data_IF_861722229176
#
_entry.id   IF_861722229176
#
_cell.length_a   1.000
_cell.length_b   1.000
_cell.length_c   1.000
_cell.angle_alpha   90.00
_cell.angle_beta   90.00
_cell.angle_gamma   90.00
#
_symmetry.space_group_name_H-M   'P 1'
#
loop_
_entity.id
_entity.type
_entity.pdbx_description
1 polymer ?
#
# COMPACT_ATOMS: atom_id res chain seq x y z
N UNK A 1 -19.28 10.76 -18.72
CA UNK A 1 -19.15 9.83 -17.85
C UNK A 1 -17.58 9.51 -17.70
N UNK A 2 -16.95 9.70 -16.70
CA UNK A 2 -15.53 9.21 -16.11
C UNK A 2 -15.74 7.75 -17.02
N UNK A 3 -14.15 7.28 -17.52
CA UNK A 3 -14.62 6.34 -18.08
C UNK A 3 -14.09 5.09 -16.59
N UNK A 4 -15.16 4.25 -16.27
CA UNK A 4 -15.07 3.26 -14.90
C UNK A 4 -14.03 2.20 -15.24
N UNK A 5 -13.12 2.37 -15.38
CA UNK A 5 -11.62 1.43 -15.72
C UNK A 5 -11.14 0.73 -13.87
N UNK A 6 -11.03 -0.39 -14.29
CA UNK A 6 -10.64 -1.00 -12.81
C UNK A 6 -9.61 -1.89 -13.46
N UNK A 7 -8.46 -2.46 -12.17
CA UNK A 7 -7.69 -3.33 -12.71
C UNK A 7 -7.98 -4.70 -11.84
N UNK A 8 -7.94 -5.47 -12.49
CA UNK A 8 -8.19 -7.01 -12.73
C UNK A 8 -7.49 -7.83 -11.86
N UNK A 9 -7.33 -7.55 -10.79
CA UNK A 9 -6.30 -8.91 -10.11
C UNK A 9 -6.72 -10.01 -9.90
N UNK A 10 -7.41 -10.46 -10.15
CA UNK A 10 -7.98 -12.03 -10.31
C UNK A 10 -7.12 -12.98 -10.60
N UNK A 11 -6.49 -12.67 -11.90
CA UNK A 11 -5.91 -13.49 -13.13
C UNK A 11 -4.88 -13.12 -13.07
N UNK A 12 -4.31 -12.28 -12.28
CA UNK A 12 -2.59 -11.75 -12.76
C UNK A 12 -2.03 -12.86 -12.29
N UNK A 13 -1.22 -13.30 -13.50
CA UNK A 13 -0.37 -14.53 -13.79
C UNK A 13 1.09 -13.82 -12.52
N UNK A 14 1.37 -14.52 -11.44
CA UNK A 14 2.75 -14.20 -11.09
C UNK A 14 3.36 -14.12 -11.81
N UNK A 15 4.20 -13.10 -11.83
CA UNK A 15 5.55 -13.05 -12.80
C UNK A 15 6.59 -12.24 -11.48
N UNK A 16 7.75 -12.23 -11.80
CA UNK A 16 8.61 -11.42 -11.87
C UNK A 16 9.85 -11.10 -12.50
N UNK A 17 10.28 -9.83 -12.94
CA UNK A 17 11.01 -8.99 -13.28
C UNK A 17 12.52 -8.73 -12.54
N UNK A 18 13.22 -8.55 -12.94
CA UNK A 18 14.81 -8.36 -12.30
C UNK A 18 15.41 -7.54 -13.44
N UNK A 19 15.79 -6.44 -13.01
CA UNK A 19 17.20 -5.21 -13.83
C UNK A 19 17.94 -4.63 -12.61
N UNK A 20 19.26 -4.26 -13.16
CA UNK A 20 20.08 -4.01 -12.92
C UNK A 20 20.49 -2.56 -13.23
N UNK A 21 20.89 -1.72 -12.86
CA UNK A 21 21.44 -0.10 -12.74
C UNK A 21 22.63 -0.83 -13.09
N UNK A 22 23.80 -1.02 -11.96
CA UNK A 22 24.78 -1.55 -12.22
C UNK A 22 25.12 -2.60 -11.37
N UNK A 23 26.04 -3.54 -11.75
CA UNK A 23 26.41 -5.07 -11.17
C UNK A 23 25.88 -5.21 -9.73
N UNK A 24 25.95 -4.69 -9.02
CA UNK A 24 25.65 -4.51 -6.98
C UNK A 24 24.56 -3.95 -7.37
N UNK A 25 23.42 -3.40 -8.05
CA UNK A 25 22.50 -2.41 -7.38
C UNK A 25 21.37 -2.94 -9.05
N UNK A 26 20.49 -3.13 -7.88
CA UNK A 26 19.23 -3.86 -8.99
C UNK A 26 17.94 -3.87 -8.31
N UNK A 27 16.83 -3.96 -9.35
CA UNK A 27 15.52 -3.63 -8.59
C UNK A 27 14.88 -4.96 -9.20
N UNK A 28 13.92 -5.42 -8.51
CA UNK A 28 12.87 -6.83 -8.17
C UNK A 28 12.00 -5.86 -8.39
N UNK A 29 10.87 -6.45 -9.24
CA UNK A 29 9.40 -6.64 -9.57
C UNK A 29 8.69 -7.81 -9.46
N UNK A 30 7.86 -7.47 -8.50
CA UNK A 30 6.65 -8.96 -8.37
C UNK A 30 5.38 -8.55 -8.20
N UNK A 31 4.94 -9.15 -9.37
CA UNK A 31 3.35 -8.88 -9.42
C UNK A 31 2.39 -10.19 -9.44
N UNK A 32 1.44 -10.21 -8.46
CA UNK A 32 0.84 -10.98 -7.89
C UNK A 32 -1.29 -11.21 -8.09
N UNK A 33 -2.37 -12.04 -7.27
CA UNK A 33 -2.60 -11.50 -7.25
C UNK A 33 -3.41 -10.39 -6.07
N UNK A 34 -2.49 -10.36 -5.23
CA UNK A 34 -2.53 -9.09 -4.24
C UNK A 34 -2.24 -7.94 -5.04
N UNK A 35 -1.80 -8.00 -6.34
CA UNK A 35 -1.15 -6.77 -7.00
C UNK A 35 0.76 -6.76 -7.21
N UNK A 36 0.51 -5.45 -7.07
CA UNK A 36 2.67 -5.18 -7.29
C UNK A 36 3.45 -4.80 -6.46
N UNK A 37 4.50 -5.58 -6.40
CA UNK A 37 5.83 -5.62 -5.06
C UNK A 37 6.67 -4.54 -6.12
N UNK A 38 7.66 -3.99 -5.65
CA UNK A 38 8.93 -3.63 -6.11
C UNK A 38 10.15 -3.08 -4.78
N UNK A 39 11.33 -3.94 -4.84
CA UNK A 39 12.38 -3.50 -4.25
C UNK A 39 13.46 -3.78 -4.61
N UNK A 40 14.50 -2.98 -4.17
CA UNK A 40 15.82 -2.68 -4.82
C UNK A 40 16.82 -2.79 -3.76
N UNK A 41 18.22 -3.35 -4.00
CA UNK A 41 19.02 -3.97 -3.50
C UNK A 41 20.41 -3.47 -3.62
N UNK A 42 20.80 -2.57 -3.56
CA UNK A 42 22.43 -2.16 -3.29
C UNK A 42 23.50 -2.41 -2.65
N UNK A 43 24.33 -3.13 -3.05
CA UNK A 43 25.39 -3.92 -2.28
C UNK A 43 26.65 -3.02 -2.32
N UNK A 44 26.58 -2.02 -3.07
CA UNK A 44 28.01 -1.07 -3.19
C UNK A 44 28.45 -0.51 -1.87
N UNK A 45 29.66 -0.44 -1.76
CA UNK A 45 30.22 -0.61 -0.23
C UNK A 45 29.80 1.15 0.28
N UNK A 46 29.30 1.94 -0.48
CA UNK A 46 28.59 3.23 0.20
C UNK A 46 27.40 3.16 0.88
N UNK A 47 26.59 2.07 0.20
CA UNK A 47 25.22 2.11 0.58
C UNK A 47 24.65 1.07 1.23
N UNK A 48 25.32 -0.12 1.41
CA UNK A 48 25.54 -1.46 2.24
C UNK A 48 24.05 -2.03 2.85
N UNK A 49 23.08 -1.74 1.47
CA UNK A 49 21.44 -2.04 2.11
C UNK A 49 20.19 -2.36 0.64
N UNK A 50 19.56 -3.18 1.44
CA UNK A 50 18.12 -2.64 0.54
C UNK A 50 17.35 -1.83 0.53
N UNK A 51 16.83 -1.16 -0.14
CA UNK A 51 15.58 -0.80 0.27
C UNK A 51 14.01 -0.93 0.00
N UNK A 52 13.28 -1.15 0.10
CA UNK A 52 11.73 -1.42 -0.16
C UNK A 52 11.43 -0.56 -0.47
N UNK A 53 10.41 -0.77 -2.14
CA UNK A 53 9.40 -0.03 -2.66
C UNK A 53 8.17 0.05 -2.12
N UNK A 54 7.90 -0.97 -1.69
CA UNK A 54 6.53 -1.78 -1.40
C UNK A 54 5.55 -2.11 -2.04
N UNK A 55 4.46 -2.77 -1.55
CA UNK A 55 3.49 -2.69 -2.55
C UNK A 55 2.65 -1.55 -3.05
N UNK A 56 2.51 -1.65 -4.26
CA UNK A 56 1.84 -0.45 -5.27
C UNK A 56 0.50 -1.32 -5.83
N UNK A 57 -0.55 -0.28 -6.52
CA UNK A 57 -1.27 -0.51 -7.08
C UNK A 57 -0.71 -0.26 -8.74
N UNK A 58 -1.37 -1.87 -9.48
CA UNK A 58 -1.06 -0.75 -10.99
C UNK A 58 -1.16 0.70 -11.39
N UNK A 59 -2.28 1.18 -11.18
CA UNK A 59 -2.43 2.20 -11.36
C UNK A 59 -1.69 3.71 -11.03
N UNK A 60 -1.14 3.45 -9.19
CA UNK A 60 0.16 4.18 -8.99
C UNK A 60 1.59 3.65 -9.33
N UNK A 61 1.62 2.92 -9.81
CA UNK A 61 2.91 2.16 -10.51
C UNK A 61 2.86 2.82 -11.71
N UNK A 62 1.60 2.65 -12.87
CA UNK A 62 1.75 3.32 -13.81
C UNK A 62 2.36 5.10 -13.65
N UNK A 63 1.77 5.21 -12.42
CA UNK A 63 1.76 7.11 -12.23
C UNK A 63 3.15 7.40 -12.08
N UNK A 64 3.46 6.80 -10.91
CA UNK A 64 4.63 6.77 -9.97
C UNK A 64 5.75 6.09 -10.18
N UNK A 65 5.28 4.79 -10.16
CA UNK A 65 6.16 3.65 -10.20
C UNK A 65 7.47 4.23 -10.75
N UNK A 66 9.07 3.16 -10.76
CA UNK A 66 9.98 2.79 -11.40
C UNK A 66 9.96 2.37 -12.93
N UNK A 67 8.59 2.36 -13.02
CA UNK A 67 8.57 1.88 -15.61
C UNK A 67 9.56 2.75 -16.06
N UNK A 68 9.80 3.74 -15.81
CA UNK A 68 10.29 4.94 -16.64
C UNK A 68 11.78 4.76 -16.29
N UNK A 69 12.10 3.83 -15.58
CA UNK A 69 13.25 4.01 -15.53
C UNK A 69 13.98 2.14 -15.78
N UNK A 70 12.84 1.30 -16.36
CA UNK A 70 13.24 -0.11 -16.54
C UNK A 70 13.59 0.05 -17.38
N UNK A 71 14.32 -1.26 -18.00
CA UNK A 71 15.34 -1.24 -19.81
C UNK A 71 13.95 -1.59 -20.51
N UNK A 72 13.74 -1.04 -21.40
CA UNK A 72 12.86 -0.61 -22.75
C UNK A 72 11.77 -2.24 -22.58
N UNK A 73 12.56 -3.59 -22.90
CA UNK A 73 12.17 -4.83 -23.43
C UNK A 73 11.30 -4.88 -21.74
N UNK A 74 11.90 -4.91 -20.55
CA UNK A 74 10.90 -4.78 -19.53
C UNK A 74 9.70 -4.21 -19.12
N UNK A 75 10.08 -2.76 -19.40
CA UNK A 75 8.96 -2.07 -19.25
C UNK A 75 7.89 -2.47 -20.64
N UNK A 76 8.30 -2.85 -21.46
CA UNK A 76 7.07 -3.06 -22.89
C UNK A 76 6.44 -4.23 -21.80
N UNK A 77 6.86 -5.33 -21.74
CA UNK A 77 6.31 -6.33 -21.15
C UNK A 77 5.52 -6.47 -19.90
N UNK A 78 5.93 -5.45 -18.69
CA UNK A 78 5.23 -5.30 -17.59
C UNK A 78 4.19 -4.50 -18.12
N UNK A 79 4.16 -3.39 -19.11
CA UNK A 79 2.77 -2.89 -19.61
C UNK A 79 2.14 -3.75 -19.96
N UNK A 80 2.38 -4.60 -21.50
CA UNK A 80 1.79 -5.18 -21.73
C UNK A 80 0.46 -6.19 -20.93
N UNK A 81 1.54 -7.04 -19.26
CA UNK A 81 0.69 -7.73 -18.93
C UNK A 81 -0.26 -7.14 -18.05
N UNK A 82 0.36 -5.63 -17.35
CA UNK A 82 -0.62 -5.30 -16.36
C UNK A 82 -2.22 -4.48 -16.91
N UNK A 83 -1.82 -3.89 -18.55
CA UNK A 83 -2.89 -3.61 -19.49
C UNK A 83 -3.86 -4.51 -19.46
N UNK A 84 -3.20 -5.90 -19.65
CA UNK A 84 -4.36 -6.96 -20.10
C UNK A 84 -5.57 -7.06 -19.10
N UNK A 85 -4.89 -6.67 -17.62
CA UNK A 85 -5.79 -7.11 -16.65
C UNK A 85 -6.74 -5.56 -16.29
N UNK A 86 -6.51 -4.47 -17.54
CA UNK A 86 -7.13 -3.42 -17.39
C UNK A 86 -8.76 -3.73 -17.68
N UNK A 87 -9.83 -3.26 -17.12
CA UNK A 87 -10.71 -3.52 -17.60
C UNK A 87 -11.98 -2.51 -17.42
N UNK A 88 -12.86 -2.62 -18.16
CA UNK A 88 -14.50 -1.83 -18.14
C UNK A 88 -15.04 -2.20 -17.11
N UNK A 89 -15.22 -1.33 -16.32
CA UNK A 89 -16.28 -1.87 -14.91
C UNK A 89 -16.15 -0.87 -13.85
N UNK A 90 -17.13 -1.37 -13.07
CA UNK A 90 -17.16 -0.61 -11.58
C UNK A 90 -15.69 -0.92 -10.64
N UNK A 91 -14.44 -0.20 -10.43
CA UNK A 91 -13.35 -0.09 -9.87
C UNK A 91 -14.03 -0.55 -8.35
N UNK A 92 -13.28 -1.71 -7.91
CA UNK A 92 -12.89 -1.53 -6.51
C UNK A 92 -11.80 -0.96 -5.83
N UNK A 93 -12.10 0.23 -4.96
CA UNK A 93 -11.24 0.99 -4.82
C UNK A 93 -11.28 0.72 -3.13
N UNK A 94 -10.07 0.78 -2.76
CA UNK A 94 -9.96 0.74 -0.85
C UNK A 94 -9.60 2.27 -0.75
N UNK A 95 -9.88 2.84 0.22
CA UNK A 95 -9.81 4.33 0.82
C UNK A 95 -9.98 3.72 2.24
N UNK A 96 -8.11 3.79 3.05
CA UNK A 96 -7.86 3.31 4.43
C UNK A 96 -7.52 4.72 4.96
N UNK A 97 -8.48 5.39 5.76
CA UNK A 97 -7.88 6.12 6.75
C UNK A 97 -7.71 5.85 8.12
N UNK A 98 -7.09 6.62 8.27
CA UNK A 98 -6.71 6.18 9.91
C UNK A 98 -7.31 8.15 10.83
N UNK A 99 -7.82 7.76 11.63
CA UNK A 99 -7.68 8.65 12.79
C UNK A 99 -7.21 8.51 14.50
N UNK A 100 -7.12 9.09 15.09
CA UNK A 100 -7.05 9.10 16.58
C UNK A 100 -6.98 9.96 17.41
N UNK A 101 -8.02 9.68 18.85
CA UNK A 101 -7.90 10.79 19.77
C UNK A 101 -7.06 10.89 20.88
N UNK A 102 -5.81 10.62 20.91
CA UNK A 102 -5.01 11.41 21.39
C UNK A 102 -4.21 12.84 21.47
N UNK A 103 -4.29 13.50 22.31
CA UNK A 103 -4.12 15.01 22.28
C UNK A 103 -2.48 14.67 22.83
N UNK A 104 -1.87 15.94 21.77
CA UNK A 104 -0.51 16.18 21.72
C UNK A 104 0.31 15.09 21.53
N UNK A 105 -0.41 13.88 20.56
CA UNK A 105 0.54 12.75 19.85
C UNK A 105 0.11 13.37 18.37
N UNK A 106 0.97 13.01 17.74
CA UNK A 106 1.38 12.80 16.09
C UNK A 106 1.20 11.72 14.95
N UNK A 107 0.77 11.51 14.09
CA UNK A 107 1.14 10.28 13.81
C UNK A 107 2.68 10.84 12.96
N UNK A 108 3.47 9.85 12.98
CA UNK A 108 4.60 10.29 12.75
C UNK A 108 5.40 8.40 11.73
N UNK A 109 4.73 7.21 11.91
CA UNK A 109 5.05 5.78 11.12
C UNK A 109 3.75 5.25 11.20
N UNK A 110 3.71 5.10 9.70
CA UNK A 110 2.46 4.26 9.18
C UNK A 110 2.94 2.92 8.73
N UNK A 111 2.71 1.74 8.68
CA UNK A 111 2.69 0.52 8.26
C UNK A 111 1.85 -0.26 8.32
N UNK A 112 1.18 -0.82 6.67
CA UNK A 112 0.34 -1.47 6.86
C UNK A 112 0.44 -2.23 5.77
N UNK A 113 -0.12 -4.02 6.57
CA UNK A 113 0.26 -4.89 5.31
C UNK A 113 -1.14 -5.21 4.76
N UNK A 114 -1.04 -5.76 3.88
CA UNK A 114 -2.47 -6.23 2.81
C UNK A 114 -2.47 -7.83 2.64
N UNK A 115 -2.74 -8.51 2.98
CA UNK A 115 -3.20 -10.13 2.47
C UNK A 115 -1.29 -10.51 3.16
N UNK A 116 -0.69 -10.02 3.92
CA UNK A 116 0.72 -10.48 4.51
C UNK A 116 1.82 -9.42 4.05
N UNK A 117 1.62 -8.46 2.83
CA UNK A 117 2.46 -8.15 2.28
C UNK A 117 2.60 -6.81 2.66
N UNK A 118 3.60 -5.90 2.73
CA UNK A 118 3.67 -4.43 3.38
C UNK A 118 3.37 -3.76 1.79
N UNK A 119 2.26 -2.53 2.05
CA UNK A 119 1.75 -1.26 1.28
C UNK A 119 2.50 -0.51 1.44
N UNK A 120 2.72 0.23 -0.01
CA UNK A 120 3.16 2.01 0.22
C UNK A 120 1.91 2.45 0.73
N UNK A 121 2.15 3.25 2.01
CA UNK A 121 1.25 4.53 2.23
C UNK A 121 1.90 5.31 1.92
N UNK A 122 0.62 6.60 1.65
CA UNK A 122 1.17 8.26 1.86
C UNK A 122 1.55 8.33 2.82
N UNK A 123 2.50 9.88 2.18
CA UNK A 123 2.91 10.49 3.49
C UNK A 123 2.28 11.29 4.34
N UNK A 124 2.02 10.50 5.66
CA UNK A 124 1.16 11.83 6.79
C UNK A 124 1.97 12.89 6.78
N UNK A 125 0.92 13.62 6.90
CA UNK A 125 1.09 15.46 6.97
C UNK A 125 0.67 16.18 7.73
N UNK A 126 -0.61 15.62 8.33
CA UNK A 126 -1.47 16.28 9.50
C UNK A 126 -1.84 15.68 10.49
N UNK A 127 -2.06 16.23 11.22
CA UNK A 127 -3.30 16.34 12.68
C UNK A 127 -4.60 15.54 12.47
N UNK A 128 -5.08 14.61 12.33
CA UNK A 128 -7.02 14.16 12.10
C UNK A 128 -7.10 13.09 11.56
N UNK A 129 -8.39 13.32 10.78
CA UNK A 129 -8.46 12.06 9.71
C UNK A 129 -7.16 11.53 8.10
N UNK A 130 -6.38 11.28 8.11
CA UNK A 130 -5.52 10.98 7.31
C UNK A 130 -5.87 10.08 6.40
N UNK A 131 -5.90 10.28 5.46
CA UNK A 131 -5.87 8.90 4.32
C UNK A 131 -4.76 8.58 4.02
N UNK A 132 -4.25 7.32 4.12
CA UNK A 132 -3.13 7.05 4.71
C UNK A 132 -2.78 5.56 3.30
N UNK A 133 -3.99 5.28 2.72
CA UNK A 133 -4.01 4.37 1.28
C UNK A 133 -5.23 4.35 0.78
N UNK A 134 -4.88 4.48 -0.85
CA UNK A 134 -6.13 4.81 -1.44
C UNK A 134 -5.58 4.21 -2.67
N UNK A 135 -6.13 2.62 -3.32
CA UNK A 135 -5.43 2.11 -4.42
C UNK A 135 -6.63 1.11 -4.84
N UNK A 136 -6.90 0.70 -6.01
CA UNK A 136 -7.64 -0.66 -6.49
C UNK A 136 -7.10 -1.55 -5.39
N UNK A 137 -8.17 -2.46 -5.44
CA UNK A 137 -8.19 -3.58 -5.02
C UNK A 137 -8.68 -4.85 -5.84
N UNK A 138 -8.67 -5.89 -5.10
CA UNK A 138 -9.98 -7.31 -5.76
C UNK A 138 -10.93 -7.00 -4.87
N UNK A 139 -12.61 -7.53 -5.92
CA UNK A 139 -13.33 -7.74 -4.43
C UNK A 139 -12.93 -8.79 -4.04
N UNK A 140 -13.88 -8.98 -2.40
CA UNK A 140 -13.66 -10.24 -1.66
C UNK A 140 -12.53 -9.88 -0.52
N UNK A 141 -12.99 -10.58 0.62
CA UNK A 141 -12.33 -10.81 1.53
C UNK A 141 -10.58 -10.53 1.47
N UNK A 142 -10.61 -9.60 2.70
CA UNK A 142 -9.08 -8.98 3.01
C UNK A 142 -8.64 -8.64 3.92
N UNK A 143 -7.11 -9.11 3.97
CA UNK A 143 -6.37 -8.82 5.56
C UNK A 143 -6.00 -7.97 5.66
N UNK A 144 -5.91 -6.43 6.63
CA UNK A 144 -5.36 -5.61 6.52
C UNK A 144 -4.70 -5.66 8.13
N UNK A 145 -3.46 -5.59 8.30
CA UNK A 145 -2.58 -5.37 9.47
C UNK A 145 -2.18 -3.96 9.50
N UNK A 146 -1.93 -3.23 10.30
CA UNK A 146 -1.32 -2.38 10.43
C UNK A 146 -0.44 -1.53 11.83
N UNK A 147 0.57 -1.36 11.87
CA UNK A 147 1.63 -0.56 13.10
C UNK A 147 1.48 0.76 12.70
N UNK A 148 0.96 1.57 13.82
CA UNK A 148 0.90 3.38 13.80
C UNK A 148 1.26 3.49 15.02
N UNK A 149 2.92 4.66 14.87
CA UNK A 149 3.51 4.78 15.32
C UNK A 149 3.17 6.21 15.90
N UNK A 150 2.67 6.68 16.54
CA UNK A 150 2.52 8.44 17.42
C UNK A 150 3.85 8.63 18.18
N UNK A 151 4.09 10.38 17.98
CA UNK A 151 5.04 10.90 19.17
C UNK A 151 4.37 12.09 18.97
N UNK A 152 4.81 11.95 20.91
CA UNK A 152 4.28 13.56 20.91
C UNK A 152 5.95 14.01 21.73
N UNK A 153 6.11 15.34 22.22
CA UNK A 153 7.84 15.43 22.30
C UNK A 153 8.33 14.69 23.29
N UNK A 154 7.39 13.94 24.46
CA UNK A 154 8.57 13.13 25.42
C UNK A 154 8.21 12.07 25.21
N UNK A 155 7.16 11.57 24.22
CA UNK A 155 6.41 10.11 24.71
C UNK A 155 6.09 9.74 23.06
N UNK A 156 5.95 8.13 23.23
CA UNK A 156 5.70 7.33 21.86
C UNK A 156 5.03 7.05 22.03
N UNK A 157 3.53 6.37 21.19
CA UNK A 157 2.62 5.12 21.51
C UNK A 157 2.62 4.21 19.90
N UNK A 158 2.82 3.03 20.10
CA UNK A 158 2.28 2.38 19.27
C UNK A 158 1.01 2.02 19.09
N UNK A 159 0.76 1.79 18.06
CA UNK A 159 -1.08 1.02 17.81
C UNK A 159 -0.99 -0.24 16.72
N UNK A 160 -1.35 -1.31 17.30
CA UNK A 160 -1.34 -2.42 16.07
C UNK A 160 -2.32 -2.92 16.07
N UNK A 161 -2.71 -3.53 14.97
CA UNK A 161 -3.94 -4.00 14.52
C UNK A 161 -4.23 -5.28 13.80
N UNK A 162 -5.23 -5.90 13.66
CA UNK A 162 -5.55 -6.67 12.45
C UNK A 162 -7.01 -6.33 11.91
N UNK A 163 -7.56 -6.16 10.68
CA UNK A 163 -8.87 -6.53 10.81
C UNK A 163 -9.28 -6.85 9.15
N UNK A 164 -10.28 -8.15 8.77
CA UNK A 164 -10.75 -8.26 8.07
C UNK A 164 -11.87 -7.17 7.19
N UNK A 165 -11.23 -7.11 6.25
CA UNK A 165 -12.62 -6.40 5.09
C UNK A 165 -13.01 -7.11 4.03
N UNK A 166 -14.35 -6.63 3.59
CA UNK A 166 -15.23 -7.84 2.42
C UNK A 166 -15.18 -6.40 1.29
N UNK A 167 -14.24 -6.28 0.72
CA UNK A 167 -14.42 -5.11 -0.72
C UNK A 167 -15.62 -5.29 -1.69
N UNK A 168 -16.39 -4.69 -1.76
CA UNK A 168 -16.89 -4.94 -2.82
C UNK A 168 -17.07 -3.61 -4.15
N UNK A 169 -16.87 -4.40 -4.86
CA UNK A 169 -17.30 -3.86 -6.50
C UNK A 169 -17.80 -2.00 -6.21
N UNK A 170 -16.85 -0.90 -6.03
CA UNK A 170 -17.07 0.61 -6.08
C UNK A 170 -15.99 0.79 -5.08
N UNK A 171 -16.10 2.35 -4.25
CA UNK A 171 -15.30 2.69 -3.61
C UNK A 171 -15.51 2.30 -2.24
N UNK A 172 -14.90 1.92 -1.43
CA UNK A 172 -15.01 0.96 -0.03
C UNK A 172 -13.97 1.99 0.63
N UNK A 173 -14.55 2.17 2.23
CA UNK A 173 -14.03 3.11 2.46
C UNK A 173 -13.81 2.58 4.08
N UNK A 174 -12.76 2.19 5.00
CA UNK A 174 -12.35 1.77 5.61
C UNK A 174 -11.83 2.75 6.85
N UNK A 175 -12.46 3.33 7.83
CA UNK A 175 -11.91 4.00 8.66
C UNK A 175 -11.28 3.28 9.96
N UNK A 176 -10.02 3.54 10.36
CA UNK A 176 -9.30 3.23 11.77
C UNK A 176 -9.67 4.23 12.25
N UNK A 177 -10.04 4.19 13.30
CA UNK A 177 -10.39 4.79 14.52
C UNK A 177 -9.71 4.55 16.14
N UNK A 178 -8.93 4.74 16.30
CA UNK A 178 -8.06 4.69 17.46
C UNK A 178 -7.94 5.45 18.79
N UNK A 179 -8.41 5.21 19.91
CA UNK A 179 -8.51 5.79 21.15
C UNK A 179 -7.85 5.06 22.64
N UNK A 180 -7.25 5.92 23.39
CA UNK A 180 -7.58 5.15 24.92
C UNK A 180 -8.83 5.57 25.74
N UNK A 181 -9.54 4.40 26.29
CA UNK A 181 -10.25 3.90 26.78
C UNK A 181 -9.86 4.63 28.36
N UNK A 182 -11.20 4.32 29.03
CA UNK A 182 -10.88 4.91 30.68
C UNK A 182 -9.86 4.47 31.64
N UNK A 183 -9.73 3.02 31.04
CA UNK A 183 -8.97 2.12 31.42
C UNK A 183 -6.93 1.97 31.02
N UNK A 184 -6.35 3.66 30.20
CA UNK A 184 -5.61 3.27 29.63
C UNK A 184 -5.79 2.35 28.07
N UNK A 185 -6.34 1.27 28.10
CA UNK A 185 -6.89 0.40 26.77
C UNK A 185 -6.97 1.06 25.18
N UNK A 186 -6.03 0.37 24.55
CA UNK A 186 -6.05 1.25 23.44
C UNK A 186 -7.52 0.56 22.62
N UNK A 187 -8.20 0.98 22.06
CA UNK A 187 -9.20 0.23 20.93
C UNK A 187 -9.14 1.29 19.67
N UNK A 188 -9.05 0.19 18.91
CA UNK A 188 -9.46 0.51 17.55
C UNK A 188 -10.54 0.33 17.23
N UNK A 189 -11.65 1.09 16.37
CA UNK A 189 -13.02 0.79 15.91
C UNK A 189 -12.47 1.06 14.18
N UNK A 190 -13.24 -0.12 13.78
CA UNK A 190 -13.43 -0.09 12.38
C UNK A 190 -14.94 0.13 11.91
N UNK A 191 -14.63 1.61 11.40
CA UNK A 191 -15.79 1.68 10.41
C UNK A 191 -15.71 1.58 8.77
N UNK A 192 -16.48 0.57 8.47
CA UNK A 192 -17.37 0.41 6.74
C UNK A 192 -17.91 1.06 6.37
N UNK A 193 -18.02 1.97 5.75
CA UNK A 193 -18.70 2.77 4.51
C UNK A 193 -18.69 2.71 3.27
#
# INVERSE_FOLDING_TARGET
MKDNIYWDYSNVPKRKWQWFFVEDHWMDLEVDESGLTYYGTDWTSQSGGGYFGGFQTFEEFFKKGPIQKMPLEIAKEVRDILKEHRKEGTASTLLLHYTHGFEGFMLTGVFVHLDGSPIHVKEVKETGKTLIYEGSIRPGEHNFSFVFVLKSDDSQKKVEGEVLVNVQPGTNRVLLKTREDQSGILLTNVLYQ
#
